data_IF_769439061864
#
_entry.id   IF_769439061864
#
_cell.length_a   1.000
_cell.length_b   1.000
_cell.length_c   1.000
_cell.angle_alpha   90.00
_cell.angle_beta   90.00
_cell.angle_gamma   90.00
#
_symmetry.space_group_name_H-M   'P 1'
#
loop_
_entity.id
_entity.type
_entity.pdbx_description
1 polymer ?
#
# COMPACT_ATOMS: atom_id res chain seq x y z
N UNK A 1 2.98 -6.06 17.47
CA UNK A 1 3.25 -5.31 16.62
C UNK A 1 4.17 -5.19 15.40
N UNK A 2 4.02 -4.84 14.02
CA UNK A 2 4.41 -5.28 13.01
C UNK A 2 5.87 -4.58 13.02
N UNK A 3 6.74 -4.98 13.06
CA UNK A 3 8.39 -4.33 13.34
C UNK A 3 8.81 -4.59 11.55
N UNK A 4 9.00 -3.31 11.47
CA UNK A 4 9.59 -3.02 10.03
C UNK A 4 11.29 -2.52 10.24
N UNK A 5 12.13 -2.82 10.05
CA UNK A 5 13.42 -2.11 10.17
C UNK A 5 14.51 -1.72 8.85
N UNK A 6 14.56 -0.32 8.33
CA UNK A 6 14.99 0.04 7.58
C UNK A 6 16.66 0.35 7.73
N UNK A 7 17.86 0.22 6.67
CA UNK A 7 18.91 1.13 6.55
C UNK A 7 19.16 1.79 5.05
N UNK A 8 20.29 2.47 5.26
CA UNK A 8 20.61 2.85 4.19
C UNK A 8 21.95 3.68 4.85
N UNK A 9 23.08 3.44 3.38
CA UNK A 9 24.51 3.62 3.99
C UNK A 9 24.90 4.79 3.30
N UNK A 10 25.92 4.80 2.83
CA UNK A 10 26.20 6.32 1.73
C UNK A 10 26.16 5.77 0.18
N UNK A 11 25.47 4.93 -0.43
CA UNK A 11 24.54 5.14 -1.49
C UNK A 11 23.47 5.77 -1.94
N UNK A 12 23.27 6.68 -2.81
CA UNK A 12 22.57 7.54 -2.98
C UNK A 12 21.41 7.17 -3.10
N UNK A 13 20.49 7.34 -1.94
CA UNK A 13 18.39 7.09 -1.68
C UNK A 13 18.23 5.67 -1.46
N UNK A 14 18.78 4.50 -1.85
CA UNK A 14 18.81 3.10 -1.77
C UNK A 14 18.42 2.78 -0.45
N UNK A 15 17.36 2.42 -0.04
CA UNK A 15 17.17 1.87 1.40
C UNK A 15 17.21 0.41 1.60
N UNK A 16 17.56 -0.32 2.21
CA UNK A 16 17.17 -1.78 2.52
C UNK A 16 15.97 -1.83 3.29
N UNK A 17 14.90 -2.47 3.61
CA UNK A 17 13.60 -2.44 4.51
C UNK A 17 13.65 -4.58 4.78
N UNK A 18 13.41 -4.77 5.74
CA UNK A 18 13.66 -6.09 6.14
C UNK A 18 12.39 -6.16 7.20
N UNK A 19 11.04 -7.26 7.21
CA UNK A 19 10.47 -7.92 7.30
C UNK A 19 10.37 -8.54 8.74
N UNK A 20 9.84 -8.93 10.03
CA UNK A 20 10.06 -9.33 10.83
C UNK A 20 9.85 -10.89 10.71
N UNK A 21 9.19 -11.26 9.69
CA UNK A 21 9.24 -12.58 8.78
C UNK A 21 10.08 -12.59 7.74
N UNK A 22 11.46 -12.35 7.86
CA UNK A 22 12.81 -12.28 7.13
C UNK A 22 12.58 -12.14 5.15
N UNK A 23 11.39 -11.17 5.30
CA UNK A 23 11.76 -10.95 3.89
C UNK A 23 12.17 -9.47 3.79
N UNK A 24 12.49 -9.13 2.63
CA UNK A 24 13.09 -7.61 2.31
C UNK A 24 12.92 -7.44 0.72
N UNK A 25 12.48 -6.03 0.75
CA UNK A 25 11.83 -4.81 -0.15
C UNK A 25 13.40 -4.24 0.00
N UNK A 26 13.32 -3.18 -1.50
CA UNK A 26 14.55 -2.06 -2.10
C UNK A 26 13.45 -1.16 -2.21
N UNK A 27 13.30 -0.02 -0.99
CA UNK A 27 12.99 1.24 -1.75
C UNK A 27 14.39 2.40 -2.02
N UNK A 28 13.98 3.17 -3.43
CA UNK A 28 14.76 4.04 -3.95
C UNK A 28 14.09 4.89 -4.40
N UNK A 29 14.72 6.57 -4.26
CA UNK A 29 14.46 7.63 -5.03
C UNK A 29 14.30 7.51 -6.57
N UNK A 30 14.13 8.14 -7.07
CA UNK A 30 13.32 8.88 -8.38
C UNK A 30 14.91 9.22 -8.86
N UNK A 31 14.71 9.27 -10.27
CA UNK A 31 16.47 9.93 -10.70
C UNK A 31 16.57 11.19 -10.83
N UNK A 32 14.98 11.79 -10.07
CA UNK A 32 15.02 13.05 -10.76
C UNK A 32 15.14 14.07 -9.51
N UNK A 33 15.15 12.85 -8.26
CA UNK A 33 15.90 13.68 -7.21
C UNK A 33 17.15 13.03 -6.70
N UNK A 34 17.71 12.37 -7.42
CA UNK A 34 18.91 12.14 -7.80
C UNK A 34 19.03 10.43 -6.95
N UNK A 35 18.21 9.30 -7.00
CA UNK A 35 17.83 8.27 -6.76
C UNK A 35 18.39 7.56 -7.80
N UNK A 36 18.42 6.21 -7.87
CA UNK A 36 18.47 5.45 -9.31
C UNK A 36 17.17 4.22 -9.64
N UNK A 37 16.07 4.53 -9.19
CA UNK A 37 14.97 3.65 -9.58
C UNK A 37 15.36 1.99 -8.88
N UNK A 38 16.12 1.72 -8.18
CA UNK A 38 16.52 0.52 -7.72
C UNK A 38 15.27 -0.39 -6.84
N UNK A 39 14.47 0.27 -6.53
CA UNK A 39 12.89 -0.20 -5.97
C UNK A 39 11.95 0.80 -6.13
N UNK A 40 11.06 0.48 -5.31
CA UNK A 40 9.13 1.44 -4.89
C UNK A 40 10.20 2.38 -4.43
N UNK A 41 10.32 3.67 -4.63
CA UNK A 41 9.55 5.12 -4.11
C UNK A 41 9.21 5.08 -2.47
N UNK A 42 9.37 5.96 -1.84
CA UNK A 42 8.33 5.59 -0.49
C UNK A 42 7.35 5.78 -0.62
N UNK A 43 6.56 6.69 -1.57
CA UNK A 43 5.11 7.13 -2.12
C UNK A 43 4.36 5.92 -2.67
N UNK A 44 5.31 5.30 -3.81
CA UNK A 44 5.01 4.24 -4.29
C UNK A 44 4.46 3.05 -3.13
N UNK A 45 5.79 2.63 -2.46
CA UNK A 45 5.23 1.50 -1.18
C UNK A 45 4.34 2.06 -0.56
N UNK A 46 4.01 3.11 0.16
CA UNK A 46 2.98 3.49 0.76
C UNK A 46 1.49 3.05 -0.28
N UNK A 47 1.35 3.34 -1.45
CA UNK A 47 0.31 2.98 -2.25
C UNK A 47 0.56 1.59 -2.35
N UNK A 48 1.51 0.51 -2.66
CA UNK A 48 1.01 -0.48 -2.72
C UNK A 48 0.84 -1.44 -1.81
N UNK A 49 0.45 -0.65 0.33
CA UNK A 49 0.26 -1.47 0.80
C UNK A 49 -1.06 -0.81 0.86
N UNK A 50 -1.74 -0.28 0.39
CA UNK A 50 -3.68 0.41 0.41
C UNK A 50 -3.71 -0.83 -0.94
N UNK A 51 -2.54 -1.31 -2.04
CA UNK A 51 -3.47 -2.08 -3.09
C UNK A 51 -3.29 -3.54 -2.44
N UNK A 52 -2.55 -3.92 -1.95
CA UNK A 52 -2.15 -5.22 -0.94
C UNK A 52 -3.40 -5.38 -0.48
N UNK A 53 -3.30 -4.79 0.67
CA UNK A 53 -4.51 -5.08 1.60
C UNK A 53 -6.12 -5.03 1.38
N UNK A 54 -6.39 -3.94 0.22
CA UNK A 54 -7.66 -3.98 -0.32
C UNK A 54 -7.51 -5.38 -1.00
N UNK A 55 -6.47 -5.84 -2.01
CA UNK A 55 -7.03 -6.53 -2.62
C UNK A 55 -7.10 -8.60 -2.57
N UNK A 56 -6.71 -8.17 -0.81
CA UNK A 56 -6.15 -9.65 -0.05
C UNK A 56 -7.53 -9.56 0.20
N UNK A 57 -8.53 -8.40 1.09
CA UNK A 57 -9.92 -8.15 1.90
C UNK A 57 -11.17 -8.52 0.85
N UNK A 58 -10.64 -8.43 -0.65
CA UNK A 58 -11.72 -8.57 -1.65
C UNK A 58 -11.73 -9.84 -2.03
N UNK A 59 -10.50 -10.79 -1.92
CA UNK A 59 -10.24 -12.11 -2.26
C UNK A 59 -10.51 -13.06 -0.70
N UNK A 60 -10.50 -12.29 0.28
CA UNK A 60 -10.81 -13.28 1.39
C UNK A 60 -12.41 -12.99 1.45
N UNK A 61 -13.21 -12.18 1.47
CA UNK A 61 -14.68 -12.11 1.14
C UNK A 61 -15.04 -12.86 0.27
N UNK A 62 -14.57 -12.55 -0.94
CA UNK A 62 -15.50 -13.66 -2.06
C UNK A 62 -15.38 -15.07 -1.61
N UNK A 63 -13.81 -15.38 -1.22
CA UNK A 63 -13.62 -16.86 -0.68
C UNK A 63 -14.45 -17.45 0.26
N UNK A 64 -15.11 -16.11 1.16
CA UNK A 64 -15.44 -16.60 2.27
C UNK A 64 -16.97 -16.74 2.02
N UNK A 65 -17.64 -16.19 0.81
CA UNK A 65 -19.13 -15.93 0.16
C UNK A 65 -19.28 -17.39 -0.66
N UNK A 66 -18.29 -18.02 -1.50
CA UNK A 66 -18.09 -18.99 -2.53
C UNK A 66 -18.06 -17.82 -3.75
N UNK A 67 -17.60 -16.77 -4.01
CA UNK A 67 -18.83 -16.04 -5.32
C UNK A 67 -17.13 -16.51 -6.36
N UNK A 68 -17.71 -16.04 -7.22
CA UNK A 68 -16.60 -16.77 -8.53
C UNK A 68 -15.62 -15.56 -9.08
N UNK A 69 -14.59 -15.16 -7.88
CA UNK A 69 -13.79 -13.65 -8.51
C UNK A 69 -12.57 -14.69 -8.83
N UNK A 70 -12.30 -14.58 -9.92
CA UNK A 70 -10.95 -15.25 -10.34
C UNK A 70 -9.90 -13.71 -10.21
N UNK A 71 -10.13 -12.78 -10.63
CA UNK A 71 -8.82 -11.91 -10.46
C UNK A 71 -9.19 -10.59 -9.98
N UNK A 72 -8.61 -9.85 -8.61
CA UNK A 72 -8.41 -8.22 -8.74
C UNK A 72 -7.79 -7.61 -9.37
N UNK A 73 -7.69 -6.67 -10.45
CA UNK A 73 -6.59 -6.17 -10.70
C UNK A 73 -6.75 -4.38 -9.96
N UNK A 74 -5.67 -3.84 -9.70
CA UNK A 74 -6.18 -2.32 -9.29
C UNK A 74 -5.27 -1.58 -9.95
N UNK A 75 -5.12 -0.43 -9.86
CA UNK A 75 -3.93 0.91 -10.09
C UNK A 75 -4.56 1.83 -8.78
N UNK A 76 -3.30 2.15 -8.10
CA UNK A 76 -3.43 3.27 -7.10
C UNK A 76 -2.68 4.63 -7.38
N UNK A 77 -3.58 5.95 -7.48
CA UNK A 77 -2.14 6.68 -7.31
C UNK A 77 -2.22 7.79 -6.32
N UNK A 78 -1.68 8.69 -5.64
CA UNK A 78 -0.93 9.02 -4.30
C UNK A 78 -0.46 10.00 -4.88
N UNK A 79 -1.07 11.33 -4.94
CA UNK A 79 -0.74 12.75 -5.03
C UNK A 79 -0.83 13.47 -3.70
N UNK A 80 0.20 13.95 -3.45
CA UNK A 80 0.43 15.00 -2.40
C UNK A 80 0.67 16.48 -3.06
N UNK A 81 -0.80 17.24 -2.45
CA UNK A 81 -0.97 18.24 -2.90
C UNK A 81 0.35 19.17 -2.40
N UNK A 82 1.11 20.01 -3.24
CA UNK A 82 2.46 20.93 -3.39
C UNK A 82 2.53 21.68 -2.08
N UNK A 83 1.03 22.69 -1.43
CA UNK A 83 1.18 23.03 -0.37
C UNK A 83 1.11 21.70 1.05
N UNK A 84 1.00 20.86 1.37
CA UNK A 84 1.51 19.65 1.65
C UNK A 84 0.01 19.26 2.51
N UNK A 85 -1.38 20.10 2.55
CA UNK A 85 -2.28 20.33 3.72
C UNK A 85 -3.21 18.78 3.10
N UNK A 86 -2.92 18.36 1.84
CA UNK A 86 -4.06 17.58 1.73
C UNK A 86 -3.32 16.14 0.65
N UNK A 87 -3.42 14.98 1.40
CA UNK A 87 -2.93 14.05 0.71
C UNK A 87 -4.42 13.17 0.05
N UNK A 88 -4.07 12.63 -1.50
CA UNK A 88 -5.55 12.34 -2.23
C UNK A 88 -4.54 11.17 -2.55
N UNK A 89 -5.41 10.27 -2.43
CA UNK A 89 -5.49 8.85 -2.86
C UNK A 89 -6.69 8.19 -3.54
N UNK A 90 -6.51 7.80 -4.82
CA UNK A 90 -7.27 7.46 -5.99
C UNK A 90 -6.84 6.02 -6.17
N UNK A 91 -7.84 5.28 -6.18
CA UNK A 91 -7.81 3.78 -6.20
C UNK A 91 -9.31 3.33 -7.48
N UNK A 92 -8.53 2.50 -8.53
CA UNK A 92 -9.49 1.92 -9.49
C UNK A 92 -9.34 0.17 -9.48
N UNK A 93 -10.73 -0.45 -9.44
CA UNK A 93 -10.50 -1.65 -9.04
C UNK A 93 -11.60 -1.99 -10.14
N UNK A 94 -10.60 -3.23 -10.92
CA UNK A 94 -10.98 -4.35 -11.80
C UNK A 94 -11.43 -5.46 -11.10
N UNK A 95 -12.72 -6.12 -11.22
CA UNK A 95 -12.83 -7.69 -10.96
C UNK A 95 -13.32 -8.23 -11.94
N UNK A 96 -12.23 -9.53 -12.12
CA UNK A 96 -12.64 -10.43 -13.23
C UNK A 96 -13.52 -11.64 -12.45
N UNK A 97 -14.04 -12.11 -13.39
CA UNK A 97 -15.14 -13.57 -12.54
C UNK A 97 -16.47 -13.49 -13.14
N UNK A 98 -17.38 -14.29 -12.41
CA UNK A 98 -18.53 -14.43 -12.81
C UNK A 98 -19.48 -13.59 -11.65
N UNK A 99 -19.13 -12.56 -11.51
CA UNK A 99 -20.29 -11.98 -10.53
C UNK A 99 -21.33 -10.88 -11.08
N UNK A 100 -22.28 -11.16 -9.85
CA UNK A 100 -23.60 -9.91 -10.54
C UNK A 100 -23.46 -9.22 -10.37
N UNK A 101 -23.92 -8.06 -10.51
CA UNK A 101 -24.17 -6.53 -10.28
C UNK A 101 -23.99 -6.13 -8.69
N UNK A 102 -24.94 -7.30 -7.78
CA UNK A 102 -25.10 -6.90 -6.18
C UNK A 102 -24.04 -7.34 -5.62
N UNK A 103 -23.33 -8.42 -5.88
CA UNK A 103 -21.93 -9.13 -5.60
C UNK A 103 -21.03 -8.01 -6.04
N UNK A 104 -20.59 -7.43 -7.36
CA UNK A 104 -20.09 -6.69 -7.65
C UNK A 104 -19.70 -5.08 -6.75
N UNK A 105 -21.24 -4.29 -6.17
CA UNK A 105 -21.79 -3.29 -5.39
C UNK A 105 -21.14 -3.85 -4.31
N UNK A 106 -21.00 -4.95 -3.68
CA UNK A 106 -20.89 -5.42 -2.42
C UNK A 106 -19.01 -5.67 -1.99
N UNK A 107 -18.75 -6.16 -3.52
CA UNK A 107 -16.79 -5.46 -2.96
C UNK A 107 -16.85 -4.32 -2.69
N UNK A 108 -17.26 -3.50 -4.20
CA UNK A 108 -16.80 -2.23 -3.94
C UNK A 108 -16.80 -1.59 -2.83
N UNK A 109 -18.38 -1.65 -1.51
CA UNK A 109 -18.52 -1.76 -0.30
C UNK A 109 -16.92 -2.18 0.64
N UNK A 110 -16.94 -3.53 0.39
CA UNK A 110 -15.96 -4.17 1.01
C UNK A 110 -14.51 -3.42 0.90
N UNK A 111 -14.17 -2.96 -0.45
CA UNK A 111 -12.80 -2.70 -0.71
C UNK A 111 -12.35 -1.28 -0.14
N UNK A 112 -13.09 -0.58 0.65
CA UNK A 112 -12.91 -0.02 1.73
C UNK A 112 -12.70 -0.19 3.36
N UNK A 113 -12.93 -1.73 3.55
CA UNK A 113 -13.00 -2.07 4.90
C UNK A 113 -12.08 -2.70 5.36
N UNK A 114 -10.44 -2.66 4.51
CA UNK A 114 -8.85 -3.18 4.76
C UNK A 114 -8.47 -2.28 5.84
N UNK A 115 -7.51 -3.21 6.93
CA UNK A 115 -6.99 -2.58 7.58
C UNK A 115 -5.69 -1.25 7.32
N UNK A 116 -5.29 -0.91 6.38
CA UNK A 116 -4.61 -0.16 5.94
C UNK A 116 -5.55 0.95 5.22
N UNK A 117 -6.68 1.29 4.84
CA UNK A 117 -7.60 1.97 4.61
C UNK A 117 -8.23 2.68 5.84
N UNK A 118 -8.53 2.03 6.33
CA UNK A 118 -8.56 2.42 7.89
C UNK A 118 -7.70 3.74 8.94
N UNK A 119 -6.48 2.86 8.66
CA UNK A 119 -5.25 3.50 8.86
C UNK A 119 -5.38 5.00 8.06
N UNK A 120 -5.41 5.14 7.03
CA UNK A 120 -5.44 6.29 5.97
C UNK A 120 -6.50 7.10 6.39
N UNK A 121 -7.44 6.84 6.57
CA UNK A 121 -9.03 7.26 6.95
C UNK A 121 -8.77 7.89 8.34
N UNK A 122 -7.67 7.31 9.08
CA UNK A 122 -8.21 7.49 10.89
C UNK A 122 -6.86 8.99 11.37
N UNK A 123 -7.45 8.96 12.34
CA UNK A 123 -6.15 9.81 13.15
C UNK A 123 -4.44 9.31 13.31
N UNK A 124 -4.03 9.70 12.62
CA UNK A 124 -2.11 8.95 13.22
C UNK A 124 -1.69 9.75 13.41
N UNK A 125 -0.99 9.19 15.10
CA UNK A 125 -0.01 10.08 15.39
C UNK A 125 1.30 9.36 15.18
N UNK A 126 2.91 10.30 15.05
CA UNK A 126 3.92 9.38 14.65
C UNK A 126 4.93 10.25 15.87
N UNK A 127 5.49 9.01 16.63
CA UNK A 127 6.15 9.23 17.91
C UNK A 127 8.00 8.77 16.83
N UNK A 128 8.39 10.23 17.52
CA UNK A 128 10.05 9.91 16.71
C UNK A 128 11.21 9.66 17.83
N UNK A 129 11.84 9.12 18.19
CA UNK A 129 13.21 8.98 18.94
C UNK A 129 14.45 8.60 18.20
N UNK A 130 15.25 9.35 19.17
CA UNK A 130 16.81 9.27 19.03
C UNK A 130 16.85 8.21 19.76
N UNK A 131 18.15 6.93 19.19
CA UNK A 131 18.36 5.83 19.81
C UNK A 131 19.89 5.92 20.10
N UNK A 132 20.44 6.24 21.20
CA UNK A 132 21.53 6.19 21.63
C UNK A 132 21.96 5.47 21.58
N UNK A 133 23.45 4.82 21.00
CA UNK A 133 24.72 4.05 20.87
C UNK A 133 24.48 3.09 21.90
#
# INVERSE_FOLDING_TARGET
MDKITASIKKELYKIEIHSSSGNVLIADEPETVGGKNQGFSPNELLASSLAACTSATLRMYADRKGWDLQEVKMEVHLEVNREGKRTEIYRKIELIGNLDQAQRDRMLAIANSCPVHKILSGSISIQTELKEN
#
